data_IF_201924371525
#
_entry.id   IF_201924371525
#
_cell.length_a   1.000
_cell.length_b   1.000
_cell.length_c   1.000
_cell.angle_alpha   90.00
_cell.angle_beta   90.00
_cell.angle_gamma   90.00
#
_symmetry.space_group_name_H-M   'P 1'
#
loop_
_entity.id
_entity.type
_entity.pdbx_description
1 polymer ?
#
# COMPACT_ATOMS: atom_id res chain seq x y z
N UNK A 1 -3.06 4.30 10.73
CA UNK A 1 -4.73 3.69 10.86
C UNK A 1 -5.31 4.02 10.94
N UNK A 2 -5.79 4.83 12.11
CA UNK A 2 -6.90 5.29 12.64
C UNK A 2 -7.17 6.74 12.04
N UNK A 3 -6.95 7.27 11.08
CA UNK A 3 -7.05 8.70 9.96
C UNK A 3 -8.74 7.83 9.63
N UNK A 4 -9.76 8.93 9.52
CA UNK A 4 -11.10 8.39 9.05
C UNK A 4 -11.64 7.07 9.17
N UNK A 5 -11.02 6.60 10.96
CA UNK A 5 -11.63 5.26 11.21
C UNK A 5 -10.84 4.56 10.21
N UNK A 6 -9.39 4.14 9.54
CA UNK A 6 -8.99 3.52 8.95
C UNK A 6 -9.65 3.09 7.52
N UNK A 7 -10.58 3.97 7.41
CA UNK A 7 -11.16 3.95 5.94
C UNK A 7 -10.47 4.73 4.68
N UNK A 8 -9.44 4.41 4.64
CA UNK A 8 -7.95 4.80 3.53
C UNK A 8 -7.37 3.68 2.87
N UNK A 9 -7.83 3.54 1.62
CA UNK A 9 -6.74 2.98 0.95
C UNK A 9 -5.12 3.13 1.48
N UNK A 10 -4.78 3.85 1.68
CA UNK A 10 -3.08 3.50 1.89
C UNK A 10 -2.99 3.86 3.62
N UNK A 11 -4.31 3.60 4.36
CA UNK A 11 -4.06 3.33 5.73
C UNK A 11 -3.30 1.59 5.90
N UNK A 12 -2.15 1.78 6.71
CA UNK A 12 -1.68 0.80 7.22
C UNK A 12 -2.49 -0.39 7.78
N UNK A 13 -2.37 -1.77 6.97
CA UNK A 13 -3.89 -2.68 7.37
C UNK A 13 -3.35 -3.68 8.53
N UNK A 14 -1.70 -4.15 8.35
CA UNK A 14 -1.63 -4.74 9.43
C UNK A 14 -0.73 -4.43 9.69
N UNK A 15 0.26 -4.85 10.90
CA UNK A 15 1.95 -3.96 10.96
C UNK A 15 2.92 -5.31 11.88
N UNK A 16 3.96 -5.64 11.37
CA UNK A 16 4.69 -6.32 11.41
C UNK A 16 6.05 -5.42 11.93
N UNK A 17 6.01 -6.54 13.36
CA UNK A 17 6.68 -5.47 14.43
C UNK A 17 7.78 -6.34 14.75
N UNK A 18 9.12 -5.89 15.63
CA UNK A 18 10.50 -6.46 15.94
C UNK A 18 10.01 -6.79 17.44
N UNK A 19 9.82 -8.22 18.27
CA UNK A 19 9.64 -8.34 19.31
C UNK A 19 10.17 -7.73 19.91
N UNK A 20 11.32 -7.32 19.92
CA UNK A 20 11.98 -6.16 20.99
C UNK A 20 12.23 -4.94 21.32
N UNK A 21 10.69 -4.28 20.33
CA UNK A 21 9.98 -3.24 20.63
C UNK A 21 8.79 -2.99 20.97
N UNK A 22 8.27 -4.42 20.40
CA UNK A 22 6.49 -4.53 20.78
C UNK A 22 5.78 -4.19 22.12
N UNK A 23 6.53 -4.57 23.10
CA UNK A 23 5.78 -4.28 24.15
C UNK A 23 5.45 -2.56 24.06
N UNK A 24 6.75 -1.87 24.03
CA UNK A 24 7.01 -0.26 24.14
C UNK A 24 5.91 0.22 23.11
N UNK A 25 5.53 -0.22 21.80
CA UNK A 25 5.10 0.01 20.94
C UNK A 25 3.77 0.05 21.45
N UNK A 26 3.14 -1.16 21.98
CA UNK A 26 1.83 -0.92 22.35
C UNK A 26 1.41 -0.05 23.58
N UNK A 27 2.76 0.12 24.93
CA UNK A 27 2.11 0.91 25.50
C UNK A 27 2.20 2.41 24.84
N UNK A 28 2.71 2.64 23.72
CA UNK A 28 2.85 3.52 23.51
C UNK A 28 1.38 4.43 22.49
N UNK A 29 0.88 3.44 21.71
CA UNK A 29 -0.24 3.57 20.65
C UNK A 29 -1.51 3.60 21.57
N UNK A 30 -1.24 2.82 22.81
CA UNK A 30 -2.48 3.12 23.44
C UNK A 30 -2.74 4.26 24.45
N UNK A 31 -1.64 4.71 24.67
CA UNK A 31 -1.26 6.06 25.47
C UNK A 31 -1.76 7.27 24.55
N UNK A 32 -1.55 6.98 23.22
CA UNK A 32 -1.52 8.43 21.53
C UNK A 32 -2.87 8.48 21.62
N UNK A 33 -3.81 7.10 21.63
CA UNK A 33 -5.58 6.99 21.43
C UNK A 33 -6.26 7.90 22.39
N UNK A 34 -6.02 7.18 23.49
CA UNK A 34 -6.09 8.16 24.44
C UNK A 34 -6.10 9.77 24.73
N UNK A 35 -4.50 10.04 23.99
CA UNK A 35 -4.96 11.26 24.03
C UNK A 35 -5.39 12.03 22.39
N UNK A 36 -5.39 11.04 21.60
CA UNK A 36 -6.23 11.75 20.37
C UNK A 36 -7.94 11.84 20.53
N UNK A 37 -8.39 10.62 21.04
CA UNK A 37 -9.63 10.53 21.08
C UNK A 37 -10.45 10.48 22.73
N UNK A 38 -9.71 10.65 23.31
CA UNK A 38 -10.34 10.34 25.07
C UNK A 38 -10.41 8.92 25.50
N UNK A 39 -10.89 8.61 26.75
CA UNK A 39 -11.20 7.50 27.62
C UNK A 39 -11.95 7.06 26.54
N UNK A 40 -13.51 7.37 26.61
CA UNK A 40 -14.32 6.81 25.30
C UNK A 40 -13.91 7.56 23.69
N UNK A 41 -13.47 6.60 22.14
CA UNK A 41 -13.77 7.11 20.93
C UNK A 41 -14.65 7.39 20.73
N UNK A 42 -16.34 6.66 21.30
CA UNK A 42 -17.45 6.30 20.41
C UNK A 42 -17.74 8.01 20.71
N UNK A 43 -17.45 8.75 21.75
CA UNK A 43 -17.82 10.29 22.07
C UNK A 43 -17.32 10.94 21.76
N UNK A 44 -16.25 10.69 21.12
CA UNK A 44 -15.06 11.85 20.67
C UNK A 44 -15.76 12.40 19.13
N UNK A 45 -15.70 14.28 18.70
CA UNK A 45 -15.98 14.20 17.90
C UNK A 45 -14.54 14.46 16.67
N UNK A 46 -13.97 14.02 17.02
CA UNK A 46 -12.30 13.43 15.85
C UNK A 46 -12.43 12.43 15.48
N UNK A 47 -13.49 11.31 16.23
CA UNK A 47 -12.95 9.73 15.70
C UNK A 47 -14.55 9.63 14.14
N UNK A 48 -14.10 9.08 13.26
CA UNK A 48 -14.88 9.06 12.29
C UNK A 48 -16.06 7.60 12.68
N UNK A 49 -16.92 7.31 12.23
CA UNK A 49 -17.73 6.52 11.72
C UNK A 49 -17.63 5.31 10.61
N UNK A 50 -18.14 4.13 10.87
CA UNK A 50 -18.23 3.43 9.52
C UNK A 50 -18.86 3.47 8.49
N UNK A 51 -18.96 3.51 7.08
CA UNK A 51 -19.87 3.98 6.14
C UNK A 51 -21.01 3.41 6.29
N UNK A 52 -21.55 2.08 7.14
CA UNK A 52 -22.67 1.33 6.68
C UNK A 52 -22.83 0.30 8.35
N UNK A 53 -23.67 -0.02 8.28
CA UNK A 53 -23.73 -1.48 9.41
C UNK A 53 -23.05 -2.58 9.32
N UNK A 54 -23.38 -3.22 7.64
CA UNK A 54 -22.70 -4.23 7.09
C UNK A 54 -21.17 -3.94 7.31
N UNK A 55 -20.55 -3.19 7.26
CA UNK A 55 -19.16 -2.79 7.34
C UNK A 55 -18.53 -2.96 8.59
N UNK A 56 -19.85 -2.53 9.20
CA UNK A 56 -19.32 -2.51 10.64
C UNK A 56 -19.43 -3.99 11.61
N UNK A 57 -20.47 -4.83 11.17
CA UNK A 57 -20.68 -5.99 11.29
C UNK A 57 -19.70 -7.17 10.63
N UNK A 58 -19.18 -6.90 9.52
CA UNK A 58 -17.71 -7.11 8.96
C UNK A 58 -16.46 -6.95 10.11
N UNK A 59 -16.53 -6.28 10.29
CA UNK A 59 -15.07 -5.41 11.09
C UNK A 59 -15.12 -5.95 12.40
N UNK A 60 -16.54 -6.20 13.11
CA UNK A 60 -16.56 -7.00 14.40
C UNK A 60 -16.23 -8.71 14.24
N UNK A 61 -16.54 -8.72 13.08
CA UNK A 61 -16.16 -10.45 13.05
C UNK A 61 -14.52 -10.74 13.14
N UNK A 62 -13.96 -9.54 12.35
CA UNK A 62 -12.47 -9.50 12.40
C UNK A 62 -11.99 -9.44 13.70
N UNK A 63 -11.84 -8.36 14.53
CA UNK A 63 -12.23 -8.53 16.08
C UNK A 63 -12.05 -9.50 17.06
N UNK A 64 -13.02 -10.49 16.49
CA UNK A 64 -12.75 -11.76 16.83
C UNK A 64 -11.75 -12.92 16.82
N UNK A 65 -10.69 -12.40 15.86
CA UNK A 65 -10.56 -13.66 15.04
C UNK A 65 -8.79 -13.56 15.88
N UNK A 66 -8.42 -12.72 16.86
CA UNK A 66 -7.07 -12.63 17.60
C UNK A 66 -7.71 -11.64 18.67
N UNK A 67 -6.74 -11.84 19.85
CA UNK A 67 -6.69 -10.96 21.02
C UNK A 67 -6.45 -9.75 21.08
N UNK A 68 -7.44 -9.24 21.89
CA UNK A 68 -7.97 -7.94 21.93
C UNK A 68 -6.98 -7.30 22.73
N UNK A 69 -5.91 -6.56 22.61
CA UNK A 69 -5.17 -5.19 23.28
C UNK A 69 -5.46 -4.08 23.93
N UNK A 70 -6.27 -3.74 23.20
CA UNK A 70 -7.48 -2.20 23.32
C UNK A 70 -8.38 -2.23 22.16
N UNK A 71 -9.13 -1.51 22.66
CA UNK A 71 -10.35 -1.29 21.82
C UNK A 71 -11.38 -2.23 21.61
N UNK A 72 -11.81 -2.87 20.33
CA UNK A 72 -12.78 -4.06 21.10
C UNK A 72 -14.34 -3.60 20.31
N UNK A 73 -14.97 -2.64 21.02
CA UNK A 73 -16.45 -2.17 21.06
C UNK A 73 -16.92 -1.69 19.80
N UNK A 74 -17.71 -2.72 19.71
CA UNK A 74 -18.52 -2.15 18.20
C UNK A 74 -20.07 -1.96 18.57
N UNK A 75 -20.61 -0.76 17.89
CA UNK A 75 -22.16 -0.76 18.30
C UNK A 75 -22.35 -0.39 16.83
N UNK A 76 -23.40 -1.16 16.59
CA UNK A 76 -23.69 -1.56 14.85
C UNK A 76 -24.46 -0.53 14.81
N UNK A 77 -25.84 -0.16 15.53
CA UNK A 77 -27.06 0.56 14.98
C UNK A 77 -25.98 2.61 14.57
N UNK A 78 -24.82 2.64 15.57
CA UNK A 78 -24.05 4.01 15.28
C UNK A 78 -23.23 3.89 14.40
N UNK A 79 -22.58 2.80 13.37
CA UNK A 79 -21.65 2.57 12.68
C UNK A 79 -20.36 2.50 13.85
N UNK A 80 -20.05 2.42 14.61
CA UNK A 80 -19.17 2.34 15.38
C UNK A 80 -18.07 1.18 15.23
N UNK A 81 -16.85 1.36 15.62
CA UNK A 81 -15.83 0.85 15.56
C UNK A 81 -14.91 1.02 16.64
N UNK A 82 -14.54 0.54 17.91
CA UNK A 82 -13.39 1.42 18.24
C UNK A 82 -11.88 0.82 17.50
N UNK A 83 -11.23 2.37 17.60
CA UNK A 83 -9.76 1.92 17.33
C UNK A 83 -9.55 0.65 18.19
N UNK A 84 -8.89 -0.35 17.61
CA UNK A 84 -8.75 -1.55 18.15
C UNK A 84 -7.25 -2.09 17.65
N UNK A 85 -6.63 -2.56 18.63
CA UNK A 85 -5.35 -3.60 18.55
C UNK A 85 -5.27 -4.84 18.98
N UNK A 86 -4.79 -5.92 17.82
CA UNK A 86 -5.20 -7.64 17.89
C UNK A 86 -3.79 -8.05 17.52
N UNK A 87 -3.58 -8.70 18.47
CA UNK A 87 -2.52 -9.92 18.46
C UNK A 87 -2.77 -11.03 18.43
N UNK A 88 -1.67 -12.28 18.01
CA UNK A 88 -2.15 -13.63 18.27
C UNK A 88 -2.89 -14.01 16.96
N UNK A 89 -2.66 -13.12 15.87
CA UNK A 89 -2.77 -13.05 14.52
C UNK A 89 -2.32 -13.52 13.54
N UNK A 90 -2.67 -15.11 12.91
CA UNK A 90 -1.98 -15.58 12.04
C UNK A 90 -2.01 -15.07 10.43
N UNK A 91 -1.18 -15.23 9.30
CA UNK A 91 -1.35 -14.82 8.44
C UNK A 91 -2.81 -15.52 7.29
N UNK A 92 -2.77 -16.66 8.28
CA UNK A 92 -4.14 -17.45 7.19
C UNK A 92 -5.25 -17.10 8.22
N UNK A 93 -5.61 -16.02 8.96
CA UNK A 93 -6.80 -16.07 9.34
C UNK A 93 -7.04 -15.01 8.43
N UNK A 94 -8.91 -14.86 8.90
CA UNK A 94 -9.94 -13.81 7.90
C UNK A 94 -9.59 -12.92 7.83
N UNK A 95 -9.04 -11.39 8.59
CA UNK A 95 -8.72 -10.64 9.14
C UNK A 95 -7.73 -10.19 8.27
N UNK A 96 -6.47 -10.94 7.57
CA UNK A 96 -5.54 -11.07 6.85
C UNK A 96 -5.75 -11.29 5.43
N UNK A 97 -7.11 -11.91 5.06
CA UNK A 97 -7.15 -12.19 3.74
C UNK A 97 -7.92 -11.03 2.66
N UNK A 98 -8.13 -10.29 3.46
CA UNK A 98 -9.01 -9.25 2.32
C UNK A 98 -8.35 -7.83 3.08
N UNK A 99 -8.53 -6.66 2.49
CA UNK A 99 -8.16 -5.22 3.04
C UNK A 99 -9.36 -4.79 3.95
N UNK A 100 -8.89 -4.69 5.21
CA UNK A 100 -9.75 -4.17 6.31
C UNK A 100 -10.52 -3.03 6.48
N UNK A 101 -9.78 -2.24 6.06
CA UNK A 101 -11.10 -0.88 5.48
C UNK A 101 -11.46 -0.33 7.01
N UNK A 102 -10.75 -0.09 7.86
CA UNK A 102 -11.41 0.01 9.26
C UNK A 102 -10.42 0.17 10.64
N UNK A 103 -10.62 0.55 11.89
CA UNK A 103 -9.75 0.97 12.82
C UNK A 103 -9.71 -0.30 13.45
N UNK A 104 -8.97 -1.40 12.97
CA UNK A 104 -8.38 -2.55 13.33
C UNK A 104 -6.91 -2.37 12.86
N UNK A 105 -6.36 -3.08 13.92
CA UNK A 105 -4.84 -3.10 13.31
C UNK A 105 -4.57 -4.53 13.63
N UNK A 106 -4.19 -5.79 13.35
CA UNK A 106 -3.61 -6.94 13.65
C UNK A 106 -2.01 -6.54 13.82
N UNK A 107 -1.27 -6.99 14.85
CA UNK A 107 -0.35 -6.89 15.14
C UNK A 107 0.54 -7.90 15.26
N UNK A 108 1.43 -8.32 14.04
CA UNK A 108 2.46 -9.93 14.19
C UNK A 108 3.68 -9.67 14.34
N UNK A 109 4.56 -10.37 15.42
CA UNK A 109 5.65 -10.52 15.75
C UNK A 109 6.40 -11.02 15.12
N UNK A 110 7.59 -10.30 14.88
CA UNK A 110 8.99 -10.97 14.28
C UNK A 110 10.29 -10.71 15.13
N UNK A 111 10.83 -11.99 15.12
CA UNK A 111 12.57 -12.14 15.35
C UNK A 111 13.44 -11.72 14.42
N UNK A 112 13.63 -11.97 13.43
CA UNK A 112 14.36 -11.50 12.00
C UNK A 112 13.74 -10.76 11.00
N UNK A 113 14.57 -9.94 10.94
CA UNK A 113 13.96 -8.97 10.11
C UNK A 113 13.93 -9.55 8.08
N UNK A 114 14.64 -10.87 8.30
CA UNK A 114 14.17 -11.46 7.06
C UNK A 114 12.65 -11.98 7.40
N UNK A 115 12.12 -12.62 8.33
CA UNK A 115 11.04 -12.89 8.31
C UNK A 115 9.72 -12.62 7.87
N UNK A 116 10.05 -11.03 7.57
CA UNK A 116 8.65 -9.88 7.35
C UNK A 116 8.10 -10.20 6.03
N UNK A 117 9.16 -10.71 4.86
CA UNK A 117 9.06 -10.83 3.46
C UNK A 117 8.65 -12.10 2.83
N UNK A 118 8.35 -13.29 3.74
CA UNK A 118 7.55 -14.28 3.21
C UNK A 118 5.72 -13.81 3.42
N UNK A 119 5.92 -13.08 4.52
CA UNK A 119 4.42 -12.99 5.17
C UNK A 119 3.88 -11.66 4.34
N UNK A 120 4.54 -10.64 3.71
CA UNK A 120 4.33 -9.41 2.39
C UNK A 120 3.74 -10.18 1.26
N UNK A 121 4.80 -11.09 1.11
CA UNK A 121 4.82 -11.94 -0.35
C UNK A 121 3.47 -12.95 -0.36
N UNK A 122 2.95 -13.16 0.41
CA UNK A 122 1.80 -14.20 0.85
C UNK A 122 0.90 -13.18 -0.08
N UNK A 123 0.47 -12.04 -0.12
CA UNK A 123 -0.38 -11.22 -0.63
C UNK A 123 -0.21 -10.77 -1.93
N UNK A 124 -1.25 -10.12 -2.20
CA UNK A 124 -1.17 -9.27 -3.43
C UNK A 124 -0.39 -8.26 -3.63
N UNK A 125 0.19 -7.24 -4.04
CA UNK A 125 0.87 -6.29 -4.25
C UNK A 125 0.04 -4.95 -3.96
N UNK A 126 0.59 -4.45 -2.66
CA UNK A 126 -0.29 -3.86 -1.69
C UNK A 126 -0.21 -2.31 -2.58
N UNK A 127 -1.02 -1.58 -2.56
CA UNK A 127 -1.13 0.43 -2.74
C UNK A 127 0.02 1.11 -2.20
N UNK A 128 0.00 0.68 -1.26
CA UNK A 128 0.90 1.48 0.07
C UNK A 128 1.62 0.34 0.86
N UNK A 129 3.29 0.64 0.77
CA UNK A 129 3.94 -0.22 1.99
C UNK A 129 5.06 0.87 2.74
N UNK A 130 5.17 0.54 4.03
CA UNK A 130 5.57 1.82 5.02
C UNK A 130 7.07 0.79 5.78
N UNK A 131 7.60 1.07 6.27
CA UNK A 131 8.73 1.03 7.08
C UNK A 131 9.14 2.04 8.20
N UNK A 132 9.58 1.49 9.04
CA UNK A 132 10.06 2.71 10.46
C UNK A 132 11.05 1.99 10.85
N UNK A 133 12.29 2.58 10.76
CA UNK A 133 13.70 2.51 10.94
C UNK A 133 14.89 3.54 11.13
N UNK A 134 15.78 3.60 12.17
CA UNK A 134 16.83 4.37 11.60
C UNK A 134 17.66 4.01 11.01
N UNK A 135 17.92 2.69 10.55
CA UNK A 135 18.65 1.71 9.41
C UNK A 135 18.60 2.38 8.23
N UNK A 136 19.43 2.88 7.63
CA UNK A 136 19.08 2.86 5.93
C UNK A 136 19.63 1.45 5.33
N UNK A 137 20.41 0.93 5.98
CA UNK A 137 20.65 -0.89 5.29
C UNK A 137 19.23 -1.48 4.96
N UNK A 138 18.35 -1.23 6.26
CA UNK A 138 16.75 -2.10 6.30
C UNK A 138 15.91 -1.40 5.42
N UNK A 139 16.27 -0.27 5.50
CA UNK A 139 14.96 0.67 4.49
C UNK A 139 15.15 0.31 3.12
N UNK A 140 16.47 0.27 2.75
CA UNK A 140 17.18 -0.12 1.20
C UNK A 140 16.30 -1.51 0.93
N UNK A 141 16.69 -2.64 1.96
CA UNK A 141 16.58 -3.91 1.94
C UNK A 141 15.17 -4.21 1.65
N UNK A 142 14.40 -3.91 3.04
CA UNK A 142 13.10 -3.29 2.34
C UNK A 142 12.66 -3.38 0.91
N UNK A 143 12.85 -1.94 0.51
CA UNK A 143 12.22 -1.42 -0.91
C UNK A 143 12.78 -2.06 -1.64
N UNK A 144 14.37 -3.27 -1.87
CA UNK A 144 14.39 -4.13 -2.68
C UNK A 144 13.87 -5.11 -2.90
N UNK A 145 13.36 -5.66 -1.73
CA UNK A 145 12.36 -6.88 -1.64
C UNK A 145 10.75 -6.97 -1.61
N UNK A 146 10.41 -5.63 -1.73
CA UNK A 146 9.10 -5.43 -1.76
C UNK A 146 8.25 -5.23 -2.98
N UNK A 147 7.71 -5.13 -3.43
CA UNK A 147 6.61 -4.21 -4.59
C UNK A 147 5.43 -3.79 -3.66
N UNK A 148 5.16 -2.32 -3.85
CA UNK A 148 4.17 -1.60 -3.57
C UNK A 148 3.81 -0.47 -4.53
N UNK A 149 2.54 -0.06 -4.66
CA UNK A 149 2.12 1.19 -5.59
C UNK A 149 2.92 2.80 -5.01
N UNK A 150 3.33 2.69 -4.07
CA UNK A 150 3.90 3.67 -3.19
C UNK A 150 4.91 3.74 -2.09
N UNK A 151 5.87 3.99 -1.71
CA UNK A 151 6.43 3.51 0.06
C UNK A 151 6.50 4.65 0.62
N UNK A 152 6.87 4.91 1.77
CA UNK A 152 7.32 5.92 2.73
C UNK A 152 8.16 5.13 3.88
N UNK A 153 9.21 5.57 4.23
CA UNK A 153 10.36 5.54 5.07
C UNK A 153 9.81 6.49 6.59
N UNK A 154 9.81 5.71 7.37
CA UNK A 154 9.32 6.67 8.63
C UNK A 154 7.92 7.76 8.77
N UNK A 155 7.29 7.67 8.04
CA UNK A 155 5.98 8.19 7.79
C UNK A 155 4.84 7.22 7.38
N UNK A 156 4.17 7.45 7.55
CA UNK A 156 2.33 6.95 6.69
C UNK A 156 1.58 8.15 5.60
N UNK A 157 1.39 7.79 4.78
CA UNK A 157 0.01 8.65 4.38
C UNK A 157 0.58 9.79 3.21
N UNK A 158 1.70 10.35 3.72
CA UNK A 158 2.31 11.87 3.27
C UNK A 158 2.60 11.57 1.91
N UNK A 159 2.86 10.27 1.75
CA UNK A 159 3.63 10.42 0.02
C UNK A 159 2.44 10.83 -0.87
N UNK A 160 1.41 10.69 -0.27
CA UNK A 160 -0.01 11.07 -1.49
C UNK A 160 0.17 12.85 -1.35
N UNK A 161 0.72 13.48 -0.24
CA UNK A 161 -0.18 14.67 -0.26
C UNK A 161 0.65 16.21 -1.69
N UNK A 162 2.46 15.88 -2.27
CA UNK A 162 2.69 16.37 -3.11
C UNK A 162 1.64 15.87 -3.97
N UNK A 163 1.41 17.06 -5.36
CA UNK A 163 0.68 16.69 -6.25
C UNK A 163 2.04 16.34 -7.76
N UNK A 164 3.17 16.75 -7.17
CA UNK A 164 4.11 16.08 -8.17
C UNK A 164 4.89 14.55 -8.07
N UNK A 165 4.33 13.92 -7.31
CA UNK A 165 5.25 12.34 -6.71
C UNK A 165 3.55 11.61 -7.71
N UNK A 166 4.06 10.44 -8.17
CA UNK A 166 3.23 9.53 -9.52
C UNK A 166 2.38 8.87 -7.98
N UNK A 167 1.00 8.94 -7.49
CA UNK A 167 -0.11 8.09 -6.86
C UNK A 167 -0.30 6.42 -8.06
N UNK A 168 -0.26 5.95 -7.27
CA UNK A 168 -0.77 4.59 -7.88
C UNK A 168 -0.73 3.09 -7.40
N UNK A 169 -1.72 2.45 -7.98
CA UNK A 169 -1.19 0.73 -7.64
C UNK A 169 -0.48 -0.17 -8.32
N UNK A 170 -0.27 -0.89 -8.17
CA UNK A 170 0.93 -2.24 -9.17
C UNK A 170 0.17 -3.37 -9.24
N UNK A 171 -0.20 -4.37 -10.30
CA UNK A 171 -0.95 -5.07 -10.55
C UNK A 171 -2.44 -5.32 -9.70
N UNK A 172 -3.12 -6.15 -8.93
CA UNK A 172 -3.99 -6.09 -8.06
C UNK A 172 -4.47 -4.87 -7.35
N UNK A 173 -3.08 -4.17 -7.11
CA UNK A 173 -3.82 -2.60 -6.43
C UNK A 173 -4.03 -1.53 -7.31
N UNK A 174 -3.49 -1.65 -8.56
CA UNK A 174 -4.35 -0.66 -9.80
C UNK A 174 -3.39 -0.61 -11.24
N UNK A 175 -4.17 -0.02 -11.95
CA UNK A 175 -3.10 0.47 -12.89
C UNK A 175 -3.43 2.00 -13.17
N UNK A 176 -1.75 2.47 -13.90
CA UNK A 176 -1.62 3.66 -14.21
C UNK A 176 -0.94 4.33 -12.97
N UNK A 177 -0.52 5.58 -12.94
CA UNK A 177 -0.44 6.97 -12.38
C UNK A 177 -1.27 8.33 -11.99
N UNK A 178 -1.68 9.20 -10.95
CA UNK A 178 -2.11 10.21 -10.74
C UNK A 178 -1.24 11.10 -10.65
N UNK A 179 -1.45 12.35 -10.32
CA UNK A 179 -1.15 13.84 -10.20
C UNK A 179 -0.09 14.35 -10.98
N UNK A 180 -0.61 15.74 -11.03
CA UNK A 180 0.38 16.23 -11.93
C UNK A 180 0.36 15.77 -13.72
N UNK A 181 1.73 15.72 -13.91
CA UNK A 181 2.21 14.93 -15.33
C UNK A 181 1.30 13.96 -15.24
N UNK A 182 1.75 12.95 -14.52
CA UNK A 182 1.43 11.46 -14.78
C UNK A 182 -0.06 11.56 -15.01
N UNK A 183 -1.17 12.37 -14.63
CA UNK A 183 -2.28 12.15 -15.04
C UNK A 183 -2.54 12.47 -16.43
N UNK A 184 -2.06 13.56 -16.91
CA UNK A 184 -2.18 14.36 -17.90
C UNK A 184 -1.46 12.91 -19.18
N UNK A 185 -0.37 12.28 -18.57
CA UNK A 185 0.23 10.92 -19.77
C UNK A 185 -0.77 9.83 -19.76
N UNK A 186 -1.38 9.61 -18.24
CA UNK A 186 -2.46 8.48 -18.26
C UNK A 186 -3.48 8.38 -18.77
N UNK A 187 -4.01 9.71 -19.19
CA UNK A 187 -5.43 9.96 -19.67
C UNK A 187 -5.14 11.00 -21.24
N UNK A 188 -3.46 10.75 -21.95
CA UNK A 188 -3.51 10.91 -22.94
C UNK A 188 -3.19 9.87 -24.26
N UNK A 189 -3.47 10.18 -25.35
CA UNK A 189 -2.95 9.17 -26.32
C UNK A 189 -1.34 9.97 -26.75
N UNK A 190 -0.67 9.04 -26.61
CA UNK A 190 1.02 9.21 -27.43
C UNK A 190 0.58 8.87 -28.45
N UNK A 191 0.73 10.00 -29.76
CA UNK A 191 1.03 9.28 -31.11
C UNK A 191 2.14 9.28 -31.83
N UNK A 192 2.90 8.39 -32.48
CA UNK A 192 3.95 8.71 -33.03
C UNK A 192 3.64 9.45 -34.19
N UNK A 193 4.51 9.99 -34.93
CA UNK A 193 4.67 10.98 -36.25
C UNK A 193 5.75 10.95 -36.87
N UNK A 194 6.11 10.23 -37.60
CA UNK A 194 7.37 10.00 -38.57
C UNK A 194 7.36 11.03 -39.51
N UNK A 195 8.23 12.04 -39.99
CA UNK A 195 8.26 12.88 -41.12
C UNK A 195 9.17 12.68 -41.94
N UNK A 196 9.10 11.72 -42.78
CA UNK A 196 10.10 11.14 -43.90
C UNK A 196 10.33 12.38 -44.82
N UNK A 197 11.62 12.16 -45.19
CA UNK A 197 11.98 13.00 -46.22
C UNK A 197 11.45 12.38 -47.89
N UNK A 198 11.11 13.10 -48.57
CA UNK A 198 10.96 12.50 -50.07
C UNK A 198 12.05 12.24 -50.39
N UNK A 199 13.42 13.04 -50.37
CA UNK A 199 14.82 12.99 -51.02
C UNK A 199 15.48 11.65 -50.86
N UNK A 200 15.46 11.40 -49.98
CA UNK A 200 16.20 9.95 -49.69
C UNK A 200 15.05 9.37 -48.88
N UNK A 201 15.37 7.83 -49.63
CA UNK A 201 15.09 6.52 -49.07
C UNK A 201 15.76 4.87 -49.08
N UNK A 202 15.41 4.82 -47.88
CA UNK A 202 15.99 3.86 -47.95
C UNK A 202 16.04 2.38 -48.31
N UNK A 203 16.80 2.26 -49.57
CA UNK A 203 16.62 0.78 -51.07
C UNK A 203 16.40 -0.52 -50.29
N UNK A 204 16.97 -0.55 -49.18
CA UNK A 204 17.52 -1.88 -48.65
C UNK A 204 15.99 -2.10 -47.95
N UNK A 205 15.30 -1.66 -47.35
CA UNK A 205 13.85 -1.82 -47.07
C UNK A 205 12.47 -3.18 -47.67
N UNK A 206 13.22 -2.22 -49.26
CA UNK A 206 12.55 -3.17 -49.95
C UNK A 206 12.91 -4.04 -50.58
N UNK A 207 12.40 -5.20 -50.97
CA UNK A 207 12.12 -6.29 -51.90
C UNK A 207 12.88 -6.32 -53.25
N UNK A 208 14.01 -6.83 -53.83
CA UNK A 208 14.41 -8.15 -53.36
C UNK A 208 14.88 -8.35 -51.73
N UNK A 209 14.86 -9.27 -51.17
CA UNK A 209 16.10 -9.65 -49.87
C UNK A 209 17.00 -10.13 -50.88
N UNK A 210 18.27 -9.33 -50.73
CA UNK A 210 19.54 -9.88 -50.95
C UNK A 210 20.60 -10.11 -49.74
N UNK A 211 21.27 -11.23 -49.06
CA UNK A 211 22.25 -11.02 -47.93
C UNK A 211 23.49 -10.02 -47.99
N UNK A 212 23.06 -8.90 -48.99
CA UNK A 212 23.82 -7.42 -48.79
C UNK A 212 23.10 -6.94 -47.91
N UNK A 213 21.56 -6.63 -48.23
CA UNK A 213 20.62 -6.13 -47.54
C UNK A 213 20.25 -6.43 -45.98
N UNK A 214 19.97 -8.10 -46.16
CA UNK A 214 19.81 -8.75 -44.62
C UNK A 214 21.18 -7.98 -43.78
N UNK A 215 22.36 -8.19 -44.23
CA UNK A 215 23.68 -7.27 -43.36
C UNK A 215 23.43 -5.72 -43.29
N UNK A 216 22.91 -5.37 -44.11
CA UNK A 216 22.37 -3.60 -43.66
C UNK A 216 21.41 -3.50 -43.06
N UNK A 217 20.78 -4.34 -42.96
CA UNK A 217 19.20 -4.19 -41.80
C UNK A 217 19.39 -4.67 -40.42
N UNK A 218 20.54 -5.71 -40.66
CA UNK A 218 21.16 -6.09 -38.91
C UNK A 218 22.05 -4.63 -38.66
N UNK A 219 22.80 -4.32 -39.61
CA UNK A 219 23.47 -3.23 -38.63
C UNK A 219 22.76 -1.68 -38.25
N UNK A 220 22.08 -1.51 -39.16
CA UNK A 220 20.97 -0.38 -38.84
C UNK A 220 19.97 -0.65 -38.05
N UNK A 221 19.72 -2.07 -37.30
CA UNK A 221 18.98 -1.80 -36.36
C UNK A 221 19.24 -2.54 -34.80
N UNK A 222 21.26 -2.61 -34.88
CA UNK A 222 21.61 -2.66 -33.31
C UNK A 222 21.66 -1.36 -32.79
#
# INVERSE_FOLDING_TARGET
>A
KFLNAGQTCIAPDYLLIDEKVKEKFLELIIKTLKSFYGEDPSESNDFCRITNKDKTSRLESFINTGTVITGGKTIIDKCYVAPTLLTDIRPEDPIMQEEIFGPVLPVITYRDFSEIFPVINRHSKPLAAYIFTESKNLAREFLARTQSGSAAVNDTVMQIASPYLPFGGIGPSGMGRYHGRHSFETFSNMRTVLYKSNMVDIFVRYPPYTSFKEKAIRLLMR
#
